data_IF_847692016126
#
_entry.id   IF_847692016126
#
_cell.length_a   1.000
_cell.length_b   1.000
_cell.length_c   1.000
_cell.angle_alpha   90.00
_cell.angle_beta   90.00
_cell.angle_gamma   90.00
#
_symmetry.space_group_name_H-M   'P 1'
#
loop_
_entity.id
_entity.type
_entity.pdbx_description
1 polymer ?
#
# COMPACT_ATOMS: atom_id res chain seq x y z
N UNK A 1 8.34 2.23 19.83
CA UNK A 1 8.30 3.31 20.25
C UNK A 1 7.99 4.52 18.43
N UNK A 2 7.69 6.07 18.72
CA UNK A 2 7.11 6.88 17.70
C UNK A 2 8.55 7.15 17.18
N UNK A 3 9.11 7.34 16.33
CA UNK A 3 10.29 7.85 15.91
C UNK A 3 9.99 8.43 14.34
N UNK A 4 10.89 9.55 14.31
CA UNK A 4 11.23 10.61 12.82
C UNK A 4 11.68 9.92 12.20
N UNK A 5 11.43 9.56 10.54
CA UNK A 5 12.20 9.21 9.77
C UNK A 5 12.83 10.14 9.17
N UNK A 6 12.40 11.60 8.80
CA UNK A 6 12.52 13.10 8.57
C UNK A 6 11.38 13.55 8.26
N UNK A 7 12.01 14.74 8.60
CA UNK A 7 10.87 16.15 8.23
C UNK A 7 9.15 15.07 9.36
N UNK A 8 8.00 15.14 8.24
CA UNK A 8 6.60 15.12 9.03
C UNK A 8 6.14 13.33 8.73
N UNK A 9 7.32 12.54 8.56
CA UNK A 9 7.05 11.00 8.03
C UNK A 9 7.56 10.71 9.77
N UNK A 10 7.01 9.57 10.12
CA UNK A 10 6.65 9.03 11.39
C UNK A 10 6.39 7.36 11.25
N UNK A 11 7.52 6.72 11.96
CA UNK A 11 7.18 5.57 12.63
C UNK A 11 6.70 4.89 13.28
N UNK A 12 6.29 3.91 13.93
CA UNK A 12 6.26 3.32 15.12
C UNK A 12 7.38 2.12 15.04
N UNK A 13 8.89 2.41 15.67
CA UNK A 13 10.22 1.10 15.92
C UNK A 13 9.73 0.24 16.80
N UNK A 14 10.05 -0.81 16.66
CA UNK A 14 9.54 -2.09 17.11
C UNK A 14 10.84 -2.47 17.07
N UNK A 15 11.01 -3.36 18.54
CA UNK A 15 12.55 -3.92 19.00
C UNK A 15 13.56 -2.70 19.39
N UNK A 16 14.94 -2.92 19.50
CA UNK A 16 16.38 -1.82 19.85
C UNK A 16 17.36 -2.32 19.19
N UNK A 17 16.95 -3.31 17.84
CA UNK A 17 18.15 -3.35 16.74
C UNK A 17 18.14 -2.71 15.63
N UNK A 18 19.22 -2.36 14.60
CA UNK A 18 18.72 -1.89 13.17
C UNK A 18 17.79 -2.60 12.65
N UNK A 19 17.04 -1.60 12.02
CA UNK A 19 15.60 -1.97 11.40
C UNK A 19 15.84 -3.37 10.29
N UNK A 20 15.24 -4.00 10.08
CA UNK A 20 15.47 -5.26 9.58
C UNK A 20 13.75 -5.42 8.07
N UNK A 21 13.14 -4.98 8.90
CA UNK A 21 11.45 -4.69 8.22
C UNK A 21 11.25 -3.40 8.00
N UNK A 22 10.36 -3.40 6.79
CA UNK A 22 10.11 -2.24 6.92
C UNK A 22 8.51 -1.90 6.41
N UNK A 23 7.27 -1.77 7.74
CA UNK A 23 6.12 -1.62 7.26
C UNK A 23 5.10 -1.04 6.82
N UNK A 24 4.34 -1.15 5.53
CA UNK A 24 4.05 0.23 4.93
C UNK A 24 2.26 -0.60 4.81
N UNK A 25 1.32 0.19 5.76
CA UNK A 25 0.07 0.25 5.69
C UNK A 25 -1.33 0.73 4.87
N UNK A 26 -2.78 -0.03 4.99
CA UNK A 26 -3.74 -0.05 4.12
C UNK A 26 -4.06 2.05 4.14
N UNK A 27 -5.28 2.50 3.18
CA UNK A 27 -5.54 3.03 3.22
C UNK A 27 -6.22 3.11 4.14
N UNK A 28 -6.04 4.78 5.12
CA UNK A 28 -7.43 5.21 6.19
C UNK A 28 -6.32 4.49 7.62
N UNK A 29 -5.54 3.78 7.45
CA UNK A 29 -4.54 2.83 8.72
C UNK A 29 -4.00 3.26 8.87
N UNK A 30 -2.83 3.10 9.76
CA UNK A 30 -1.57 3.38 10.54
C UNK A 30 -0.61 2.03 10.40
N UNK A 31 1.09 2.73 10.94
CA UNK A 31 1.49 1.74 11.42
C UNK A 31 1.65 0.72 12.87
N UNK A 32 0.25 1.26 13.67
CA UNK A 32 0.24 0.00 14.96
C UNK A 32 -0.70 -0.82 13.88
N UNK A 33 -1.22 -1.03 12.81
CA UNK A 33 -1.62 -2.48 12.27
C UNK A 33 -0.43 -3.89 11.97
N UNK A 34 0.65 -2.99 11.98
CA UNK A 34 1.40 -4.27 11.77
C UNK A 34 1.77 -4.81 13.54
N UNK A 35 1.57 -3.94 14.42
CA UNK A 35 1.98 -4.39 15.98
C UNK A 35 2.21 -6.19 16.29
N UNK A 36 1.38 -6.57 16.20
CA UNK A 36 1.84 -8.24 16.36
C UNK A 36 2.12 -8.88 15.41
N UNK A 37 2.09 -8.60 14.03
CA UNK A 37 2.23 -9.23 12.71
C UNK A 37 4.14 -9.01 13.25
N UNK A 38 4.70 -8.01 13.31
CA UNK A 38 6.18 -7.60 14.03
C UNK A 38 6.78 -7.67 14.95
N UNK A 39 6.33 -8.31 15.84
CA UNK A 39 6.52 -8.67 17.51
C UNK A 39 7.35 -9.26 17.22
N UNK A 40 8.58 -9.12 17.90
CA UNK A 40 9.68 -9.97 18.07
C UNK A 40 10.89 -10.09 16.95
N UNK A 41 10.75 -8.66 16.22
CA UNK A 41 11.73 -8.19 14.91
C UNK A 41 12.14 -6.83 15.19
N UNK A 42 13.17 -6.71 14.48
CA UNK A 42 13.85 -4.95 14.51
C UNK A 42 12.86 -4.49 13.14
N UNK A 43 12.17 -3.59 13.45
CA UNK A 43 11.45 -2.99 12.30
C UNK A 43 11.01 -1.67 12.44
N UNK A 44 10.26 -0.58 11.28
CA UNK A 44 9.49 0.40 11.51
C UNK A 44 8.28 0.37 10.75
N UNK A 45 7.54 0.15 11.18
CA UNK A 45 6.55 0.51 11.23
C UNK A 45 5.43 2.01 10.76
N UNK A 46 5.77 2.43 9.18
CA UNK A 46 5.42 3.69 8.83
C UNK A 46 4.00 4.12 8.95
N UNK A 47 3.75 5.58 9.38
CA UNK A 47 2.89 6.33 9.15
C UNK A 47 2.96 6.92 7.97
N UNK A 48 2.75 6.52 7.30
CA UNK A 48 2.54 7.04 5.74
C UNK A 48 1.89 8.30 5.58
N UNK A 49 2.25 9.35 4.87
CA UNK A 49 1.58 11.29 4.90
C UNK A 49 0.44 11.01 4.60
N UNK A 50 -0.17 11.94 5.66
CA UNK A 50 -2.26 11.96 5.85
C UNK A 50 -2.80 10.75 6.14
N UNK A 51 -1.66 10.01 7.01
CA UNK A 51 -2.59 8.84 7.90
C UNK A 51 -1.23 8.80 9.37
N UNK A 52 -2.31 8.99 10.53
CA UNK A 52 -2.06 8.38 11.90
C UNK A 52 -1.27 9.92 12.07
N UNK A 53 -0.42 10.07 12.60
CA UNK A 53 0.71 11.06 12.98
C UNK A 53 1.09 11.97 11.87
N UNK A 54 1.31 11.36 11.08
CA UNK A 54 2.00 12.00 9.85
C UNK A 54 1.32 12.68 9.13
N UNK A 55 2.29 14.24 8.71
CA UNK A 55 1.23 15.06 8.26
C UNK A 55 0.76 14.77 6.79
N UNK A 56 -0.21 15.61 6.04
CA UNK A 56 -0.73 15.18 4.89
C UNK A 56 0.22 15.67 3.65
N UNK A 57 0.57 15.06 2.44
CA UNK A 57 1.12 15.47 1.59
C UNK A 57 0.73 16.74 0.82
N UNK A 58 1.57 18.18 0.66
CA UNK A 58 1.06 19.45 0.25
C UNK A 58 0.04 19.26 -0.93
N UNK A 59 0.30 18.60 -1.57
CA UNK A 59 -0.18 18.35 -3.35
C UNK A 59 -0.96 16.69 -3.09
N UNK A 60 -1.74 16.54 -4.20
CA UNK A 60 -1.83 14.96 -4.37
C UNK A 60 -0.98 14.43 -5.41
N UNK A 61 -0.45 13.62 -4.48
CA UNK A 61 1.18 12.55 -4.49
C UNK A 61 -0.04 11.23 -4.70
N UNK A 62 1.00 10.83 -6.00
CA UNK A 62 0.85 9.14 -6.42
C UNK A 62 1.59 8.10 -5.67
N UNK A 63 1.62 7.20 -5.67
CA UNK A 63 2.20 5.46 -4.82
C UNK A 63 3.98 6.02 -5.28
N UNK A 64 4.05 6.67 -6.44
CA UNK A 64 5.74 6.83 -6.63
C UNK A 64 6.55 7.88 -5.36
N UNK A 65 5.24 8.87 -5.28
CA UNK A 65 5.88 10.19 -4.75
C UNK A 65 5.80 9.32 -3.11
N UNK A 66 5.39 9.04 -2.48
CA UNK A 66 4.86 8.30 -1.34
C UNK A 66 6.04 7.24 -0.95
N UNK A 67 6.60 6.33 -2.09
CA UNK A 67 7.64 5.71 -2.00
C UNK A 67 9.07 6.47 -2.03
N UNK A 68 9.18 7.79 -2.82
CA UNK A 68 10.40 8.69 -2.76
C UNK A 68 10.44 9.04 -1.96
N UNK A 69 9.63 9.60 -0.81
CA UNK A 69 9.12 10.67 0.74
C UNK A 69 9.81 8.99 1.53
N UNK A 70 9.27 8.22 1.90
CA UNK A 70 9.87 7.25 2.53
C UNK A 70 11.33 6.99 2.48
N UNK A 71 11.52 6.71 0.87
CA UNK A 71 13.27 6.45 0.98
C UNK A 71 14.27 8.05 1.25
N UNK A 72 13.29 9.27 1.02
CA UNK A 72 14.14 10.05 1.62
C UNK A 72 14.16 10.20 3.21
N UNK A 73 13.05 9.77 3.77
CA UNK A 73 12.90 9.61 5.40
C UNK A 73 14.13 8.91 5.53
N UNK A 74 13.78 7.48 5.08
CA UNK A 74 14.87 6.35 5.77
C UNK A 74 16.11 6.72 5.73
N UNK A 75 16.69 7.61 4.37
CA UNK A 75 18.36 8.13 4.22
C UNK A 75 18.55 9.26 5.44
N UNK A 76 17.53 10.07 5.32
CA UNK A 76 18.22 11.50 6.30
C UNK A 76 17.96 10.83 7.15
N UNK A 77 17.33 10.38 7.99
CA UNK A 77 16.98 9.74 9.27
C UNK A 77 18.35 8.71 9.57
N UNK A 78 19.25 8.37 8.88
CA UNK A 78 20.17 7.75 9.27
C UNK A 78 19.74 5.96 9.40
N UNK A 79 18.38 5.57 9.24
CA UNK A 79 18.09 4.17 8.93
C UNK A 79 17.75 3.72 7.88
N UNK A 80 18.08 4.14 6.69
CA UNK A 80 18.55 2.85 5.93
C UNK A 80 19.95 2.32 5.90
N UNK A 81 20.41 1.33 7.00
CA UNK A 81 21.14 0.57 7.44
C UNK A 81 21.52 -0.89 6.76
N UNK A 82 20.49 -1.17 5.87
CA UNK A 82 20.42 -2.36 4.96
C UNK A 82 19.72 -2.07 3.91
N UNK A 83 19.16 -3.12 3.37
CA UNK A 83 18.17 -3.36 2.41
C UNK A 83 16.81 -4.00 3.37
N UNK A 84 15.73 -3.82 2.97
CA UNK A 84 15.03 -4.21 4.41
C UNK A 84 13.96 -5.62 3.73
N UNK A 85 13.22 -5.92 3.88
CA UNK A 85 12.39 -6.92 4.12
C UNK A 85 11.23 -6.04 4.15
N UNK A 86 10.44 -5.66 2.96
CA UNK A 86 9.52 -4.54 3.17
C UNK A 86 8.29 -5.20 2.92
N UNK A 87 6.69 -5.09 3.93
CA UNK A 87 6.00 -5.48 4.25
C UNK A 87 4.56 -4.56 3.83
N UNK A 88 3.71 -4.88 2.32
CA UNK A 88 2.95 -3.49 2.15
C UNK A 88 1.64 -4.15 2.55
N UNK A 89 0.59 -3.58 3.00
CA UNK A 89 -0.87 -3.94 2.79
C UNK A 89 -1.42 -2.73 1.92
N UNK A 90 -2.50 -3.57 1.09
CA UNK A 90 -3.03 -2.52 0.27
C UNK A 90 -2.81 -1.23 -0.15
N UNK A 91 -2.94 0.08 0.35
CA UNK A 91 -1.99 0.96 -0.52
C UNK A 91 -0.87 1.21 0.36
N UNK A 92 -0.47 0.58 1.03
CA UNK A 92 0.88 0.52 1.13
C UNK A 92 1.41 -0.69 0.62
N UNK A 93 1.22 -1.33 0.12
CA UNK A 93 1.94 -2.57 -0.80
C UNK A 93 2.36 -1.97 -2.74
N UNK A 94 0.80 -0.80 -2.67
CA UNK A 94 1.28 0.09 -4.13
C UNK A 94 2.72 0.75 -4.01
N UNK A 95 2.78 1.50 -2.51
CA UNK A 95 4.15 1.98 -2.42
C UNK A 95 5.07 1.79 -2.35
N UNK A 96 5.10 -0.12 -1.21
CA UNK A 96 6.30 -0.86 -1.74
C UNK A 96 6.79 -1.48 -3.09
N UNK A 97 5.65 -1.38 -3.98
CA UNK A 97 6.03 -2.01 -5.45
C UNK A 97 6.86 -0.47 -5.77
N UNK A 98 6.78 0.49 -5.89
CA UNK A 98 6.80 1.80 -6.21
C UNK A 98 8.61 1.84 -5.59
N UNK A 99 8.43 1.44 -4.36
CA UNK A 99 9.97 1.50 -3.75
C UNK A 99 11.12 0.41 -3.90
N UNK A 100 10.38 -0.64 -4.26
CA UNK A 100 11.05 -1.75 -5.22
C UNK A 100 11.49 -1.32 -6.18
N UNK A 101 11.15 -1.12 -7.35
CA UNK A 101 11.13 -0.78 -8.44
C UNK A 101 12.30 0.57 -8.70
N UNK A 102 12.13 1.50 -7.72
CA UNK A 102 12.66 2.90 -8.44
C UNK A 102 14.08 2.97 -7.09
N UNK A 103 14.23 2.16 -5.98
CA UNK A 103 15.41 2.20 -5.07
C UNK A 103 15.42 0.75 -4.68
N UNK A 104 15.70 -0.01 -5.51
CA UNK A 104 16.41 -1.67 -5.30
C UNK A 104 17.17 -2.25 -3.84
N UNK A 105 17.90 -0.79 -3.81
CA UNK A 105 18.83 -1.13 -2.83
C UNK A 105 18.64 -1.18 -1.73
N UNK A 106 17.44 -0.70 -1.82
CA UNK A 106 16.86 -0.44 0.11
C UNK A 106 15.44 -1.84 0.27
N UNK A 107 15.45 -2.65 -0.77
CA UNK A 107 14.84 -3.95 -0.33
C UNK A 107 15.37 -5.25 -0.84
N UNK A 108 15.18 -6.05 0.16
CA UNK A 108 16.28 -7.51 0.29
C UNK A 108 14.74 -8.38 -0.37
N UNK A 109 13.50 -8.29 0.37
CA UNK A 109 12.19 -9.17 0.18
C UNK A 109 11.24 -8.56 -0.03
N UNK A 110 10.32 -8.72 -0.44
CA UNK A 110 8.74 -7.99 -0.92
C UNK A 110 7.45 -8.79 -0.36
N UNK A 111 7.19 -8.61 0.60
CA UNK A 111 5.72 -9.52 1.54
C UNK A 111 4.54 -8.46 1.35
N UNK A 112 3.58 -9.04 0.45
CA UNK A 112 2.94 -8.10 -0.28
C UNK A 112 1.04 -8.86 0.42
N UNK A 113 -0.02 -8.31 0.75
CA UNK A 113 -0.92 -8.63 0.99
C UNK A 113 -1.88 -7.78 0.52
N UNK A 114 -3.01 -8.00 0.09
CA UNK A 114 -4.54 -7.31 -0.28
C UNK A 114 -4.09 -6.27 -1.58
N UNK A 115 -3.30 -5.86 -1.90
CA UNK A 115 -3.09 -5.52 -2.74
C UNK A 115 -2.97 -5.27 -4.56
N UNK A 116 -4.30 -4.00 -5.10
CA UNK A 116 -4.95 -4.26 -6.45
C UNK A 116 -3.55 -3.46 -7.22
N UNK A 117 -2.69 -4.78 -7.79
CA UNK A 117 -2.00 -4.28 -8.40
C UNK A 117 -2.19 -4.04 -9.92
N UNK A 118 -2.95 -5.54 -10.13
CA UNK A 118 -3.25 -5.37 -11.72
C UNK A 118 -4.75 -5.92 -11.76
N UNK A 119 -5.38 -4.75 -12.53
CA UNK A 119 -6.86 -5.23 -12.64
C UNK A 119 -7.26 -6.01 -13.48
N UNK A 120 -7.96 -7.23 -12.78
CA UNK A 120 -9.03 -7.98 -13.65
C UNK A 120 -9.77 -7.62 -14.97
N UNK A 121 -10.67 -6.63 -13.96
CA UNK A 121 -11.58 -6.26 -14.24
C UNK A 121 -11.91 -4.67 -14.80
N UNK A 122 -12.09 -4.24 -15.95
CA UNK A 122 -12.78 -2.82 -16.58
C UNK A 122 -13.38 -2.56 -15.46
N UNK A 123 -12.91 -1.26 -15.05
CA UNK A 123 -14.01 -0.36 -13.56
C UNK A 123 -15.29 -0.25 -14.28
N UNK A 124 -15.61 -0.86 -13.68
CA UNK A 124 -17.40 -0.40 -14.36
C UNK A 124 -17.71 0.83 -13.51
N UNK A 125 -17.88 2.16 -14.48
CA UNK A 125 -18.13 3.13 -14.17
C UNK A 125 -19.46 2.64 -14.20
N UNK A 126 -20.82 3.09 -13.07
CA UNK A 126 -21.60 3.14 -12.81
C UNK A 126 -22.80 3.75 -13.98
N UNK A 127 -23.37 3.16 -14.46
CA UNK A 127 -24.12 3.83 -15.67
C UNK A 127 -24.78 4.83 -15.57
N UNK A 128 -24.86 5.52 -14.62
CA UNK A 128 -25.39 7.26 -14.53
C UNK A 128 -24.01 7.91 -14.35
N UNK A 129 -23.03 7.32 -13.98
CA UNK A 129 -21.46 8.31 -14.06
C UNK A 129 -21.44 8.84 -15.52
N UNK A 130 -21.23 7.86 -16.53
CA UNK A 130 -21.01 8.52 -17.92
C UNK A 130 -21.58 9.49 -18.31
N UNK A 131 -23.48 9.46 -17.79
CA UNK A 131 -23.95 10.45 -18.68
C UNK A 131 -23.63 11.87 -17.72
N UNK A 132 -23.59 11.30 -16.63
CA UNK A 132 -23.29 12.59 -15.82
C UNK A 132 -22.67 13.63 -16.32
N UNK A 133 -21.27 12.76 -16.87
CA UNK A 133 -20.11 13.33 -17.14
C UNK A 133 -20.33 14.41 -18.60
N UNK A 134 -21.18 13.85 -19.67
CA UNK A 134 -21.70 14.20 -20.55
C UNK A 134 -22.35 15.65 -20.35
N UNK A 135 -23.05 15.56 -19.37
CA UNK A 135 -24.17 16.74 -19.05
C UNK A 135 -23.25 17.58 -18.43
N UNK A 136 -21.88 17.26 -17.42
CA UNK A 136 -21.01 18.10 -17.17
C UNK A 136 -20.25 18.92 -18.06
N UNK A 137 -19.69 17.85 -18.78
CA UNK A 137 -18.84 18.80 -19.90
C UNK A 137 -19.91 19.52 -20.88
N UNK A 138 -21.24 19.21 -21.18
CA UNK A 138 -22.24 20.05 -21.85
C UNK A 138 -22.63 20.75 -20.82
N UNK A 139 -21.85 21.50 -19.83
CA UNK A 139 -22.09 22.72 -18.45
C UNK A 139 -23.74 22.90 -18.46
N UNK A 140 -24.72 21.04 -18.59
CA UNK A 140 -25.79 21.24 -18.01
C UNK A 140 -26.10 21.00 -16.65
N UNK A 141 -24.68 19.74 -15.95
CA UNK A 141 -25.25 19.88 -14.39
C UNK A 141 -23.79 21.18 -13.55
N UNK A 142 -24.04 21.52 -12.71
CA UNK A 142 -23.23 21.72 -11.70
C UNK A 142 -22.20 20.93 -11.28
N UNK A 143 -21.00 20.93 -10.68
CA UNK A 143 -19.67 19.94 -10.34
C UNK A 143 -20.31 19.23 -9.07
N UNK A 144 -20.89 20.10 -8.52
CA UNK A 144 -21.48 19.51 -7.40
C UNK A 144 -22.64 18.65 -7.47
N UNK A 145 -23.41 18.10 -8.24
CA UNK A 145 -24.14 17.37 -9.09
C UNK A 145 -23.14 16.17 -9.11
N UNK A 146 -22.03 16.02 -9.54
CA UNK A 146 -21.41 14.94 -10.01
C UNK A 146 -20.55 14.67 -8.88
N UNK A 147 -20.11 15.29 -7.75
CA UNK A 147 -19.65 15.48 -6.86
C UNK A 147 -20.75 14.46 -5.77
N UNK A 148 -22.12 14.62 -5.50
CA UNK A 148 -22.56 14.51 -4.89
C UNK A 148 -22.61 12.85 -5.61
N UNK A 149 -23.31 12.44 -6.77
CA UNK A 149 -23.52 11.26 -7.20
C UNK A 149 -22.13 10.36 -6.91
N UNK A 150 -20.73 11.09 -7.11
CA UNK A 150 -19.71 10.39 -6.53
C UNK A 150 -19.08 9.84 -5.18
N UNK A 151 -20.06 10.70 -4.62
CA UNK A 151 -19.53 10.33 -2.89
C UNK A 151 -21.11 8.93 -2.62
N UNK A 152 -21.88 9.60 -3.39
CA UNK A 152 -23.29 7.89 -3.33
C UNK A 152 -22.74 6.81 -4.08
N UNK A 153 -21.80 6.85 -4.61
CA UNK A 153 -21.64 5.57 -5.39
C UNK A 153 -20.26 5.34 -4.98
N UNK A 154 -19.19 6.18 -4.36
CA UNK A 154 -18.28 5.90 -3.80
C UNK A 154 -17.79 4.68 -3.12
N UNK A 155 -16.59 3.46 -2.76
CA UNK A 155 -15.98 3.31 -1.58
C UNK A 155 -16.10 4.23 -0.27
N UNK A 156 -16.44 3.31 0.49
CA UNK A 156 -16.12 3.51 2.41
C UNK A 156 -15.01 4.87 2.49
N UNK A 157 -14.24 4.14 1.64
CA UNK A 157 -12.92 5.54 1.91
C UNK A 157 -13.15 6.48 0.89
N UNK A 158 -13.61 6.65 -0.14
CA UNK A 158 -13.84 7.90 -1.14
C UNK A 158 -15.11 8.85 -0.43
N UNK A 159 -15.72 7.98 0.50
CA UNK A 159 -16.34 8.84 1.46
C UNK A 159 -16.19 9.70 2.71
N UNK A 160 -15.15 9.04 3.42
CA UNK A 160 -13.79 9.91 4.38
C UNK A 160 -13.22 10.27 3.83
N UNK A 161 -12.41 10.41 2.92
CA UNK A 161 -11.45 11.23 2.18
C UNK A 161 -11.85 12.44 2.04
N UNK A 162 -11.14 13.84 2.77
CA UNK A 162 -11.19 15.41 2.51
C UNK A 162 -10.04 15.50 1.61
N UNK A 163 -10.30 16.73 0.77
CA UNK A 163 -9.26 17.94 0.54
C UNK A 163 -8.34 17.01 -0.68
N UNK A 164 -6.89 17.11 0.01
CA UNK A 164 -6.26 16.46 -0.69
C UNK A 164 -5.88 15.14 -0.63
N UNK A 165 -6.05 14.67 0.18
CA UNK A 165 -6.04 13.12 0.78
C UNK A 165 -7.32 12.36 0.01
N UNK A 166 -8.03 12.96 -1.14
CA UNK A 166 -9.45 12.45 -1.89
C UNK A 166 -8.43 12.60 -3.28
N UNK A 167 -7.84 13.47 -3.25
CA UNK A 167 -7.22 13.90 -4.64
C UNK A 167 -6.34 12.75 -5.08
N UNK A 168 -5.56 12.63 -4.15
CA UNK A 168 -4.52 11.27 -3.42
C UNK A 168 -5.33 9.70 -3.96
N UNK A 169 -6.38 9.63 -3.49
CA UNK A 169 -6.81 8.46 -3.28
C UNK A 169 -7.41 8.39 -4.45
N UNK A 170 -8.07 9.25 -5.30
CA UNK A 170 -8.44 9.29 -6.96
C UNK A 170 -7.33 8.92 -8.10
N UNK A 171 -6.48 9.42 -7.59
CA UNK A 171 -5.00 9.24 -8.67
C UNK A 171 -4.30 7.65 -8.47
N UNK A 172 -4.20 7.62 -7.11
CA UNK A 172 -3.66 6.08 -6.76
C UNK A 172 -4.60 4.90 -7.65
N UNK A 173 -5.67 5.23 -7.22
CA UNK A 173 -7.11 4.04 -7.67
C UNK A 173 -6.59 3.72 -8.92
N UNK A 174 -6.13 5.00 -9.98
CA UNK A 174 -5.85 4.61 -11.25
C UNK A 174 -4.86 4.96 -11.70
N UNK A 175 -3.61 4.19 -11.06
CA UNK A 175 -2.42 4.05 -11.62
C UNK A 175 -1.89 2.56 -11.92
N UNK A 176 -1.39 1.81 -12.76
CA UNK A 176 -0.80 0.79 -13.56
C UNK A 176 0.38 0.81 -12.82
N UNK A 177 0.76 -1.06 -12.63
CA UNK A 177 1.98 -1.11 -11.68
C UNK A 177 2.66 -2.29 -12.61
N UNK A 178 1.95 -2.22 -13.78
CA UNK A 178 3.13 -4.06 -14.41
C UNK A 178 4.27 -3.48 -15.04
N UNK A 179 4.97 -1.85 -15.04
CA UNK A 179 5.96 -1.79 -15.61
C UNK A 179 7.45 -1.87 -14.36
N UNK A 180 6.41 -1.18 -13.11
CA UNK A 180 7.17 -2.13 -11.96
C UNK A 180 7.08 -2.79 -11.29
N UNK A 181 6.42 -3.91 -11.67
CA UNK A 181 6.79 -5.54 -11.34
C UNK A 181 7.23 -5.90 -12.06
N UNK A 182 7.84 -5.82 -13.16
CA UNK A 182 8.29 -6.09 -13.94
C UNK A 182 10.15 -5.68 -14.17
N UNK A 183 10.12 -5.20 -13.46
CA UNK A 183 11.72 -4.48 -13.06
C UNK A 183 12.14 -4.46 -11.77
N UNK A 184 11.26 -5.16 -10.99
CA UNK A 184 11.49 -5.76 -9.50
C UNK A 184 12.46 -7.18 -9.24
N UNK A 185 13.60 -6.85 -8.79
CA UNK A 185 14.51 -8.21 -8.70
C UNK A 185 13.98 -8.91 -7.42
N UNK A 186 13.89 -8.01 -6.64
CA UNK A 186 13.68 -8.69 -5.19
C UNK A 186 12.71 -10.20 -5.27
N UNK A 187 13.22 -11.05 -4.22
CA UNK A 187 12.16 -12.11 -3.71
C UNK A 187 10.69 -11.67 -3.79
N UNK A 188 9.57 -11.89 -3.80
CA UNK A 188 8.14 -10.93 -3.66
C UNK A 188 7.55 -12.43 -3.35
N UNK A 189 6.53 -12.05 -1.91
CA UNK A 189 6.13 -13.23 -1.40
C UNK A 189 4.43 -12.61 -1.13
N UNK A 190 3.65 -12.97 -1.91
CA UNK A 190 2.19 -12.78 -2.12
C UNK A 190 1.34 -13.47 -1.03
N UNK A 191 1.10 -12.81 0.13
CA UNK A 191 0.04 -13.50 1.34
C UNK A 191 -1.02 -13.14 1.20
N UNK A 192 -2.02 -13.99 0.49
CA UNK A 192 -3.02 -13.53 0.25
C UNK A 192 -4.71 -14.01 0.84
N UNK A 193 -5.71 -13.56 1.69
CA UNK A 193 -6.84 -13.78 2.10
C UNK A 193 -8.03 -14.50 0.63
N UNK A 194 -8.34 -15.19 1.52
CA UNK A 194 -9.16 -16.45 -0.20
C UNK A 194 -10.03 -15.23 -0.42
N UNK A 195 -10.71 -14.62 0.89
CA UNK A 195 -11.95 -13.87 0.57
C UNK A 195 -11.80 -12.66 0.47
N UNK A 196 -10.96 -12.01 -0.08
CA UNK A 196 -10.18 -10.21 -0.13
C UNK A 196 -10.96 -10.17 -1.26
N UNK A 197 -12.10 -9.30 -1.36
CA UNK A 197 -13.24 -8.68 -2.51
C UNK A 197 -12.43 -7.56 -2.10
N UNK A 198 -11.99 -6.86 -1.92
CA UNK A 198 -10.85 -5.15 -2.23
C UNK A 198 -10.52 -5.72 -3.30
N UNK A 199 -8.94 -6.90 -2.78
CA UNK A 199 -7.87 -7.30 -3.85
C UNK A 199 -8.57 -8.15 -3.91
N UNK A 200 -8.84 -8.98 -5.20
CA UNK A 200 -9.28 -9.98 -5.41
C UNK A 200 -8.21 -11.12 -6.02
N UNK A 201 -8.13 -12.02 -5.21
CA UNK A 201 -6.69 -13.39 -5.43
C UNK A 201 -6.28 -13.48 -6.95
N UNK A 202 -7.24 -13.12 -8.31
CA UNK A 202 -6.80 -13.29 -9.33
C UNK A 202 -5.75 -12.40 -9.58
N UNK A 203 -6.42 -11.11 -8.89
CA UNK A 203 -4.99 -9.79 -9.21
C UNK A 203 -3.59 -10.23 -8.68
N UNK A 204 -3.70 -10.90 -7.31
CA UNK A 204 -2.03 -11.72 -6.71
C UNK A 204 -1.71 -12.78 -8.15
N UNK A 205 -2.32 -13.74 -8.37
CA UNK A 205 -1.59 -14.29 -9.43
C UNK A 205 -1.19 -13.78 -10.48
N UNK A 206 -1.79 -12.89 -11.56
CA UNK A 206 -1.32 -11.60 -12.36
C UNK A 206 -0.55 -11.25 -12.14
N UNK A 207 -0.21 -10.48 -10.88
CA UNK A 207 0.81 -9.44 -10.25
C UNK A 207 2.48 -10.91 -9.90
N UNK A 208 1.89 -12.00 -9.61
CA UNK A 208 3.47 -12.96 -9.60
C UNK A 208 3.71 -13.44 -10.98
N UNK A 209 2.69 -13.03 -11.96
CA UNK A 209 3.17 -13.66 -13.37
C UNK A 209 4.09 -12.53 -13.93
N UNK A 210 4.22 -11.22 -13.35
CA UNK A 210 4.89 -10.19 -14.02
C UNK A 210 6.26 -10.35 -13.11
N UNK A 211 6.42 -10.68 -11.94
CA UNK A 211 7.59 -10.74 -11.27
C UNK A 211 8.38 -11.61 -11.66
N UNK A 212 9.70 -11.77 -11.27
CA UNK A 212 10.78 -12.26 -11.24
C UNK A 212 10.79 -13.72 -10.91
N UNK A 213 10.70 -13.45 -9.32
CA UNK A 213 10.85 -14.04 -8.61
C UNK A 213 9.52 -14.00 -7.52
N UNK A 214 8.78 -14.83 -7.25
CA UNK A 214 7.16 -14.80 -6.67
C UNK A 214 7.13 -16.17 -6.40
N UNK A 215 6.24 -16.06 -5.09
CA UNK A 215 5.33 -16.94 -4.56
C UNK A 215 3.89 -16.27 -4.20
N UNK A 216 2.83 -17.11 -3.84
CA UNK A 216 1.79 -16.89 -3.72
C UNK A 216 0.78 -18.01 -3.01
N UNK A 217 1.13 -17.34 -1.66
CA UNK A 217 0.25 -18.47 -0.37
C UNK A 217 -1.26 -17.60 0.11
N UNK A 218 -2.41 -18.36 -0.18
CA UNK A 218 -3.61 -18.29 0.20
C UNK A 218 -3.87 -18.72 1.52
N UNK A 219 -4.69 -17.78 1.89
CA UNK A 219 -4.87 -18.12 3.36
C UNK A 219 -6.31 -18.67 3.20
N UNK A 220 -6.64 -19.73 3.59
CA UNK A 220 -7.95 -19.93 4.01
C UNK A 220 -9.05 -19.30 4.51
N UNK A 221 -10.12 -18.72 4.42
CA UNK A 221 -11.51 -18.03 4.97
C UNK A 221 -10.72 -16.69 5.38
N UNK A 222 -9.43 -15.96 5.21
CA UNK A 222 -9.21 -14.82 5.48
C UNK A 222 -9.79 -13.68 4.76
N UNK A 223 -10.08 -12.70 5.22
CA UNK A 223 -10.23 -11.28 4.09
C UNK A 223 -9.10 -10.64 3.98
N UNK A 224 -9.61 -9.30 3.68
CA UNK A 224 -8.63 -7.82 3.48
C UNK A 224 -8.17 -7.57 4.59
N UNK A 225 -8.60 -7.75 5.95
CA UNK A 225 -8.21 -6.97 6.91
C UNK A 225 -6.56 -8.11 7.36
N UNK A 226 -6.03 -7.48 8.54
CA UNK A 226 -4.96 -7.55 8.53
C UNK A 226 -5.00 -8.38 10.25
N UNK A 227 -5.69 -9.15 10.14
CA UNK A 227 -6.07 -9.87 11.18
C UNK A 227 -6.19 -11.60 11.40
N UNK A 228 -6.52 -12.15 12.20
CA UNK A 228 -6.50 -13.84 12.50
C UNK A 228 -5.44 -14.45 12.28
N UNK A 229 -6.11 -14.99 11.01
CA UNK A 229 -4.76 -16.16 10.34
C UNK A 229 -3.94 -15.28 8.93
N UNK A 230 -4.47 -14.28 8.33
CA UNK A 230 -3.84 -13.87 7.51
C UNK A 230 -2.57 -13.12 8.29
N UNK A 231 -2.60 -12.45 9.65
CA UNK A 231 -1.82 -11.82 10.80
C UNK A 231 -0.80 -12.94 10.74
N UNK A 232 -0.96 -14.08 11.16
CA UNK A 232 -0.23 -14.88 11.77
C UNK A 232 0.60 -15.39 10.48
N UNK A 233 -0.26 -15.85 8.48
CA UNK A 233 0.83 -16.09 8.22
C UNK A 233 1.73 -15.09 7.56
N UNK A 234 1.30 -13.56 7.62
CA UNK A 234 2.49 -12.60 7.32
C UNK A 234 3.11 -12.74 8.40
N UNK A 235 3.25 -12.90 10.14
CA UNK A 235 4.15 -12.71 10.60
C UNK A 235 4.93 -14.01 10.36
N UNK A 236 4.69 -14.99 10.08
CA UNK A 236 5.24 -16.14 9.98
C UNK A 236 6.24 -15.88 8.95
N UNK A 237 6.10 -16.05 7.28
CA UNK A 237 6.87 -15.22 6.26
C UNK A 237 7.39 -13.98 6.76
N UNK A 238 7.56 -13.07 7.55
CA UNK A 238 8.49 -11.92 7.68
C UNK A 238 9.18 -12.90 9.10
N UNK A 239 9.17 -13.90 9.55
CA UNK A 239 10.15 -13.71 10.47
C UNK A 239 11.43 -14.99 9.33
N UNK A 240 10.59 -15.79 8.73
CA UNK A 240 11.57 -16.85 8.07
C UNK A 240 12.49 -15.81 7.05
N UNK A 241 11.93 -15.05 6.67
CA UNK A 241 13.03 -14.14 5.63
C UNK A 241 14.11 -13.16 6.46
N UNK A 242 13.65 -12.55 7.93
CA UNK A 242 14.62 -12.03 8.45
C UNK A 242 15.58 -12.68 8.97
N UNK A 243 15.82 -13.85 9.25
CA UNK A 243 16.43 -15.17 9.88
C UNK A 243 17.25 -15.60 8.99
N UNK A 244 17.02 -15.45 7.99
CA UNK A 244 17.82 -15.56 6.68
C UNK A 244 18.30 -14.50 5.86
N UNK A 245 18.31 -13.60 6.22
CA UNK A 245 19.28 -11.96 6.04
C UNK A 245 19.95 -12.04 6.63
#
# INVERSE_FOLDING_TARGET
VLTVLAGDVLADRIGDGPPQVLALHGWGRSGADFASILAGTDALAVHLPGFGPSAAPPQAWGSGQYADEVARGLKAGGLATGPFVVVGHSFGGRVAVRLAAAHPELVSALVLTGVPLVRTTPPTMARGMRTLKRLRAARLVPESVVERYRRRAGSADYRAAEGVMRDILVRVVREDYREDLARIDAPAHLVWGELDDAAPLDGAHRAAELLTDATVEVVPGAGHLLDGALAESLRLQVLALVETA
#
